data_IF_911295063157
#
_entry.id   IF_911295063157
#
_cell.length_a   1.000
_cell.length_b   1.000
_cell.length_c   1.000
_cell.angle_alpha   90.00
_cell.angle_beta   90.00
_cell.angle_gamma   90.00
#
_symmetry.space_group_name_H-M   'P 1'
#
loop_
_entity.id
_entity.type
_entity.pdbx_description
1 polymer ?
#
# COMPACT_ATOMS: atom_id res chain seq x y z
N UNK A 1 -14.37 20.01 6.56
CA UNK A 1 -14.93 19.39 5.19
C UNK A 1 -15.75 20.48 4.62
N UNK A 2 -15.33 21.08 3.48
CA UNK A 2 -15.67 21.96 2.29
C UNK A 2 -17.17 22.12 2.09
N UNK A 3 -17.01 23.29 3.02
CA UNK A 3 -19.22 23.36 3.31
C UNK A 3 -19.33 23.15 4.62
N UNK A 4 -18.19 22.67 5.66
CA UNK A 4 -19.10 22.78 7.28
C UNK A 4 -18.11 23.25 7.91
N UNK A 5 -18.70 24.32 8.55
CA UNK A 5 -17.79 25.17 9.43
C UNK A 5 -16.83 23.98 10.84
N UNK A 6 -16.18 24.23 11.38
CA UNK A 6 -15.69 23.69 12.71
C UNK A 6 -15.90 21.80 12.62
N UNK A 7 -15.84 21.49 11.28
CA UNK A 7 -15.84 19.89 11.10
C UNK A 7 -14.24 18.93 10.73
N UNK A 8 -14.12 17.98 11.69
CA UNK A 8 -12.74 17.33 11.47
C UNK A 8 -13.27 16.09 10.89
N UNK A 9 -12.53 15.30 9.89
CA UNK A 9 -12.43 14.17 9.28
C UNK A 9 -11.18 13.69 9.13
N UNK A 10 -11.02 12.47 8.79
CA UNK A 10 -10.12 11.52 8.23
C UNK A 10 -10.21 11.49 6.80
N UNK A 11 -9.09 12.15 6.22
CA UNK A 11 -8.67 11.76 4.75
C UNK A 11 -7.35 11.24 4.13
N UNK A 12 -7.22 10.44 3.07
CA UNK A 12 -6.14 10.22 2.76
C UNK A 12 -5.29 11.68 2.20
N UNK A 13 -3.75 11.33 2.06
CA UNK A 13 -2.73 12.54 2.45
C UNK A 13 -3.38 12.97 1.20
N UNK A 14 -2.77 12.65 0.04
CA UNK A 14 -3.01 13.36 -1.17
C UNK A 14 -4.00 13.94 -1.39
N UNK A 15 -5.51 13.69 -0.62
CA UNK A 15 -6.29 14.18 -1.18
C UNK A 15 -6.26 15.94 -0.26
N UNK A 16 -5.57 15.77 1.07
CA UNK A 16 -5.46 17.18 1.44
C UNK A 16 -4.40 17.91 0.86
N UNK A 17 -3.28 17.51 0.57
CA UNK A 17 -2.61 18.38 -0.49
C UNK A 17 -2.82 18.56 -1.99
N UNK A 18 -3.85 17.40 -2.80
CA UNK A 18 -4.07 18.56 -3.70
C UNK A 18 -5.41 19.25 -3.72
N UNK A 19 -6.33 19.31 -2.56
CA UNK A 19 -7.80 20.32 -2.45
C UNK A 19 -6.81 21.48 -1.28
N UNK A 20 -5.82 21.49 -0.89
CA UNK A 20 -5.13 22.96 0.13
C UNK A 20 -5.87 22.95 1.36
N UNK A 21 -6.98 21.64 1.92
CA UNK A 21 -7.73 21.43 3.29
C UNK A 21 -6.52 21.79 4.43
N UNK A 22 -6.58 22.43 6.11
CA UNK A 22 -5.33 22.45 6.92
C UNK A 22 -5.46 20.90 7.25
N UNK A 23 -4.35 20.83 7.67
CA UNK A 23 -4.53 19.50 8.23
C UNK A 23 -3.82 19.64 9.73
N UNK A 24 -3.82 18.75 10.64
CA UNK A 24 -3.31 18.72 11.93
C UNK A 24 -2.01 17.98 11.71
N UNK A 25 -0.93 18.56 12.89
CA UNK A 25 0.12 17.54 13.07
C UNK A 25 -0.16 16.67 14.31
N UNK A 26 0.46 15.45 14.08
CA UNK A 26 -0.38 14.66 15.09
C UNK A 26 0.86 14.04 16.51
N UNK A 27 0.56 14.20 17.21
CA UNK A 27 1.67 13.27 18.10
C UNK A 27 1.74 11.89 18.01
N UNK A 28 3.62 11.16 17.62
CA UNK A 28 3.87 9.89 17.74
C UNK A 28 4.07 9.23 18.71
N UNK A 29 4.69 7.95 18.97
CA UNK A 29 5.40 7.08 19.63
C UNK A 29 6.54 7.77 20.18
N UNK A 30 7.42 8.68 19.74
CA UNK A 30 8.33 9.41 20.38
C UNK A 30 8.19 10.68 21.04
N UNK A 31 6.97 11.01 21.13
CA UNK A 31 5.82 12.06 21.33
C UNK A 31 6.29 13.34 20.95
N UNK A 32 6.80 13.36 19.32
CA UNK A 32 6.71 14.67 18.69
C UNK A 32 5.90 14.71 17.57
N UNK A 33 5.12 16.16 17.74
CA UNK A 33 4.15 16.50 16.73
C UNK A 33 4.78 16.35 15.08
N UNK A 34 3.94 15.54 14.54
CA UNK A 34 4.85 15.27 12.98
C UNK A 34 3.52 15.74 11.75
N UNK A 35 4.05 16.41 10.87
CA UNK A 35 3.04 16.56 9.49
C UNK A 35 3.19 15.04 9.03
N UNK A 36 2.09 15.05 8.35
CA UNK A 36 1.68 14.39 6.86
C UNK A 36 2.88 14.51 6.03
N UNK A 37 3.48 13.67 5.28
CA UNK A 37 4.01 14.12 4.69
C UNK A 37 4.94 12.46 3.63
N UNK A 38 5.35 12.75 2.48
CA UNK A 38 5.99 11.33 1.79
C UNK A 38 6.70 10.82 3.00
N UNK A 39 7.66 11.51 3.25
CA UNK A 39 9.07 11.68 4.38
C UNK A 39 8.43 10.61 5.65
N UNK A 40 7.49 11.22 6.32
CA UNK A 40 7.03 10.95 7.90
C UNK A 40 6.25 10.00 7.39
N UNK A 41 5.50 9.63 6.17
CA UNK A 41 4.93 7.89 6.24
C UNK A 41 6.00 7.03 5.37
N UNK A 42 7.24 7.34 4.65
CA UNK A 42 8.22 6.54 4.87
C UNK A 42 8.78 6.09 5.93
N UNK A 43 8.86 7.46 6.90
CA UNK A 43 10.23 6.82 7.83
C UNK A 43 8.71 5.90 8.94
N UNK A 44 7.44 6.02 9.18
CA UNK A 44 6.54 5.11 9.50
C UNK A 44 6.84 3.51 9.12
N UNK A 45 6.90 3.18 7.57
CA UNK A 45 7.20 2.13 7.06
C UNK A 45 8.50 1.40 7.55
N UNK A 46 9.14 1.54 6.85
CA UNK A 46 10.50 1.90 7.32
C UNK A 46 10.64 1.47 8.75
N UNK A 47 10.75 1.73 9.88
CA UNK A 47 10.90 2.12 11.11
C UNK A 47 9.64 0.76 11.45
N UNK A 48 8.79 0.35 11.10
CA UNK A 48 7.46 -0.41 11.69
C UNK A 48 8.17 -2.10 11.56
N UNK A 49 8.38 -3.16 12.60
CA UNK A 49 8.59 -4.13 12.97
C UNK A 49 7.72 -5.22 11.53
N UNK A 50 6.65 -4.42 11.25
CA UNK A 50 5.87 -5.25 10.34
C UNK A 50 6.21 -5.55 9.47
N UNK A 51 7.23 -4.74 8.82
CA UNK A 51 7.16 -4.54 7.39
C UNK A 51 8.42 -5.33 6.93
N UNK A 52 9.12 -6.05 7.87
CA UNK A 52 9.99 -7.25 7.69
C UNK A 52 9.53 -9.31 8.31
N UNK A 53 8.15 -8.83 8.06
CA UNK A 53 7.44 -10.25 9.03
C UNK A 53 6.01 -9.96 8.50
N UNK A 54 6.04 -9.88 7.41
CA UNK A 54 4.62 -9.93 6.36
C UNK A 54 4.29 -11.23 6.50
N UNK A 55 2.99 -11.79 6.76
CA UNK A 55 2.53 -12.67 6.46
C UNK A 55 2.68 -13.24 5.08
N UNK A 56 2.30 -14.51 4.69
CA UNK A 56 1.96 -14.79 3.11
C UNK A 56 0.76 -14.37 3.13
N UNK A 57 0.16 -13.94 1.27
CA UNK A 57 -0.84 -13.55 0.52
C UNK A 57 -2.37 -14.14 1.03
N UNK A 58 -1.62 -15.43 1.09
CA UNK A 58 -2.97 -16.65 1.49
C UNK A 58 -3.03 -16.53 3.17
N UNK A 59 -2.44 -15.95 3.77
CA UNK A 59 -2.45 -16.27 5.70
C UNK A 59 -3.38 -14.76 5.76
N UNK A 60 -3.43 -14.60 7.30
CA UNK A 60 -4.33 -13.72 8.13
C UNK A 60 -3.09 -12.26 7.87
N UNK A 61 -3.78 -10.69 7.46
CA UNK A 61 -3.21 -9.78 7.11
C UNK A 61 -3.91 -8.64 9.02
N UNK A 62 -4.82 -9.41 9.38
CA UNK A 62 -5.34 -8.54 10.83
C UNK A 62 -4.53 -8.33 11.12
N UNK A 63 -2.96 -8.72 11.73
CA UNK A 63 -2.15 -8.01 12.48
C UNK A 63 -1.19 -7.25 11.85
N UNK A 64 -1.29 -6.90 10.72
CA UNK A 64 -0.36 -6.31 9.93
C UNK A 64 -0.57 -4.57 10.44
N UNK A 65 0.11 -3.70 10.70
CA UNK A 65 0.05 -2.30 10.97
C UNK A 65 1.24 -1.68 11.15
N UNK A 66 0.95 -0.10 10.39
CA UNK A 66 1.74 0.64 10.57
C UNK A 66 1.26 1.41 11.54
N UNK A 67 0.31 1.69 12.47
CA UNK A 67 -0.10 2.56 13.25
C UNK A 67 0.47 2.86 14.45
N UNK A 68 1.15 3.88 14.54
CA UNK A 68 2.18 4.65 15.60
C UNK A 68 3.43 4.00 15.81
N UNK A 69 3.78 3.45 14.30
CA UNK A 69 5.39 2.95 14.18
C UNK A 69 6.33 3.95 14.96
N UNK A 70 7.43 2.92 15.69
CA UNK A 70 8.38 3.94 16.52
C UNK A 70 9.32 4.76 15.40
N UNK A 71 10.12 5.26 16.55
CA UNK A 71 10.92 6.42 15.15
C UNK A 71 10.45 7.96 15.50
N UNK A 72 11.49 9.32 15.57
CA UNK A 72 11.16 10.76 15.80
C UNK A 72 10.36 11.37 14.84
N UNK A 73 10.73 10.63 13.72
CA UNK A 73 9.85 11.18 12.46
C UNK A 73 8.54 10.63 11.81
N UNK A 74 8.23 9.58 12.45
CA UNK A 74 7.33 8.94 11.41
C UNK A 74 5.82 9.83 12.00
N UNK A 75 5.24 9.29 10.93
CA UNK A 75 3.95 9.81 11.49
C UNK A 75 3.12 8.68 11.54
N UNK A 76 2.05 8.86 12.64
CA UNK A 76 1.62 7.77 12.92
C UNK A 76 0.19 7.24 12.59
N UNK A 77 -0.68 7.69 11.46
CA UNK A 77 -1.26 7.21 11.18
C UNK A 77 -0.89 6.86 9.62
N UNK A 78 -0.27 5.80 9.40
CA UNK A 78 0.02 5.08 8.00
C UNK A 78 -0.58 3.88 8.08
N UNK A 79 -0.73 3.00 6.90
CA UNK A 79 -1.32 2.31 6.58
C UNK A 79 -0.99 1.67 5.01
N UNK A 80 -0.79 0.66 4.82
CA UNK A 80 -0.35 -0.19 3.17
C UNK A 80 -2.33 -0.06 2.59
N UNK A 81 -1.84 -0.05 1.49
CA UNK A 81 -3.42 -0.18 0.44
C UNK A 81 -3.07 -2.12 -0.19
N UNK A 82 -4.41 -2.69 -0.70
CA UNK A 82 -4.21 -3.84 -0.73
C UNK A 82 -5.01 -4.20 -1.95
N UNK A 83 -4.24 -5.19 -2.91
CA UNK A 83 -5.29 -5.89 -4.18
C UNK A 83 -5.74 -7.20 -3.63
N UNK A 84 -7.01 -7.70 -3.35
CA UNK A 84 -7.12 -9.01 -3.26
C UNK A 84 -7.37 -9.86 -4.46
N UNK A 85 -6.57 -10.89 -4.74
CA UNK A 85 -7.59 -11.68 -6.08
C UNK A 85 -7.39 -13.16 -5.76
N UNK A 86 -8.73 -13.95 -6.39
CA UNK A 86 -8.54 -15.27 -6.08
C UNK A 86 -7.30 -15.60 -6.47
N UNK A 87 -6.57 -17.38 -5.80
CA UNK A 87 -5.38 -17.72 -6.48
C UNK A 87 -5.71 -18.38 -7.61
N UNK A 88 -6.72 -19.02 -7.96
CA UNK A 88 -7.02 -19.26 -9.43
C UNK A 88 -8.00 -17.90 -9.69
N UNK A 89 -7.83 -17.12 -10.64
CA UNK A 89 -8.53 -16.38 -11.59
C UNK A 89 -9.42 -17.03 -12.46
N UNK A 90 -9.58 -17.36 -12.60
CA UNK A 90 -10.78 -18.87 -13.65
C UNK A 90 -11.69 -18.36 -12.39
N UNK A 91 -12.18 -18.70 -11.23
CA UNK A 91 -13.33 -18.62 -10.44
C UNK A 91 -13.91 -17.55 -11.03
N UNK A 92 -13.12 -16.05 -11.42
CA UNK A 92 -13.94 -15.08 -12.32
C UNK A 92 -14.80 -15.43 -13.41
N UNK A 93 -15.53 -15.53 -13.64
CA UNK A 93 -16.42 -15.67 -15.06
C UNK A 93 -16.01 -14.93 -16.03
N UNK A 94 -16.14 -13.48 -15.94
CA UNK A 94 -15.33 -12.08 -16.59
C UNK A 94 -13.88 -12.44 -17.00
N UNK A 95 -13.53 -13.05 -16.29
CA UNK A 95 -11.83 -13.47 -17.09
C UNK A 95 -11.66 -14.90 -18.10
N UNK A 96 -11.06 -14.18 -18.96
CA UNK A 96 -10.40 -15.49 -19.54
C UNK A 96 -8.98 -15.38 -19.45
N UNK A 97 -8.12 -16.22 -19.81
CA UNK A 97 -6.74 -16.68 -19.37
C UNK A 97 -6.16 -15.23 -20.04
N UNK A 98 -6.35 -15.01 -21.25
CA UNK A 98 -5.59 -13.15 -21.71
C UNK A 98 -6.02 -12.28 -20.43
N UNK A 99 -7.49 -12.12 -20.21
CA UNK A 99 -7.59 -11.05 -19.45
C UNK A 99 -6.79 -11.41 -18.02
N UNK A 100 -6.47 -12.54 -17.79
CA UNK A 100 -6.22 -12.68 -16.50
C UNK A 100 -4.54 -12.68 -16.20
N UNK A 101 -3.77 -13.10 -17.21
CA UNK A 101 -2.48 -12.60 -17.84
C UNK A 101 -2.39 -11.14 -17.59
N UNK A 102 -3.26 -10.43 -18.54
CA UNK A 102 -3.05 -8.77 -18.37
C UNK A 102 -3.35 -8.50 -17.33
N UNK A 103 -3.59 -9.03 -16.31
CA UNK A 103 -3.97 -8.40 -14.91
C UNK A 103 -2.69 -8.54 -13.87
N UNK A 104 -2.19 -9.77 -14.22
CA UNK A 104 -1.04 -10.23 -13.22
C UNK A 104 0.04 -9.35 -14.15
N UNK A 105 -0.43 -8.99 -15.22
CA UNK A 105 1.34 -8.33 -15.70
C UNK A 105 1.15 -6.79 -15.08
N UNK A 106 -0.14 -6.35 -15.47
CA UNK A 106 -0.19 -5.02 -14.70
C UNK A 106 -0.15 -5.07 -13.66
N UNK A 107 -0.03 -5.60 -12.49
CA UNK A 107 -0.09 -5.87 -10.98
C UNK A 107 1.61 -6.05 -10.80
N UNK A 108 2.47 -6.86 -11.43
CA UNK A 108 3.73 -6.65 -11.91
C UNK A 108 4.04 -5.74 -12.24
N UNK A 109 3.96 -5.03 -13.06
CA UNK A 109 4.63 -3.20 -13.11
C UNK A 109 3.89 -2.14 -12.30
N UNK A 110 3.05 -2.43 -11.88
CA UNK A 110 2.04 -1.45 -10.74
C UNK A 110 3.38 -1.39 -9.24
N UNK A 111 3.91 -2.82 -8.99
CA UNK A 111 4.49 -2.95 -7.54
C UNK A 111 6.31 -2.72 -7.88
N UNK A 112 6.21 -2.59 -9.63
CA UNK A 112 7.96 -2.31 -9.74
C UNK A 112 7.76 -1.17 -10.58
N UNK A 113 7.60 -0.86 -11.93
CA UNK A 113 7.68 0.31 -12.56
C UNK A 113 7.09 1.28 -12.32
N UNK A 114 5.45 1.01 -12.35
CA UNK A 114 4.73 1.91 -11.67
C UNK A 114 4.74 2.63 -10.49
N UNK A 115 5.79 2.43 -9.55
CA UNK A 115 6.23 3.15 -8.10
C UNK A 115 6.99 3.99 -8.46
N UNK A 116 7.45 4.09 -9.79
CA UNK A 116 7.98 5.69 -9.87
C UNK A 116 7.20 6.73 -10.33
N UNK A 117 5.99 6.59 -10.39
CA UNK A 117 4.55 7.83 -10.71
C UNK A 117 3.98 7.77 -8.74
N UNK A 118 4.52 6.85 -8.03
CA UNK A 118 3.93 6.92 -7.27
C UNK A 118 3.79 8.43 -5.81
N UNK A 119 5.04 8.83 -6.50
CA UNK A 119 5.19 10.01 -5.68
C UNK A 119 4.75 11.55 -5.72
N UNK A 120 4.48 11.34 -7.27
CA UNK A 120 3.83 12.84 -7.82
C UNK A 120 1.47 12.26 -7.44
N UNK A 121 1.85 11.18 -7.29
CA UNK A 121 0.32 10.43 -6.78
C UNK A 121 -0.02 11.22 -5.40
N UNK A 122 1.51 11.29 -4.49
CA UNK A 122 1.04 11.80 -2.82
C UNK A 122 1.35 10.57 -2.82
N UNK A 123 1.74 9.35 -2.94
CA UNK A 123 1.85 7.97 -2.44
C UNK A 123 3.74 7.63 -2.20
N UNK A 124 3.85 6.67 -1.22
CA UNK A 124 5.14 6.25 -1.31
C UNK A 124 5.32 5.12 -1.80
N UNK A 125 6.69 5.15 -2.53
CA UNK A 125 7.08 3.55 -2.95
C UNK A 125 7.00 2.69 -2.25
N UNK A 126 6.76 1.80 -2.28
CA UNK A 126 6.88 0.54 -2.03
C UNK A 126 8.48 -0.08 -1.77
N UNK A 127 8.82 -0.42 -0.28
CA UNK A 127 10.28 -0.56 -0.03
C UNK A 127 10.30 -1.91 -0.67
N UNK A 128 11.67 -2.50 -1.24
CA UNK A 128 11.83 -3.37 -2.25
C UNK A 128 11.89 -4.65 -1.20
N UNK A 129 11.74 -5.02 -0.04
CA UNK A 129 11.57 -6.18 0.63
C UNK A 129 9.58 -6.76 0.29
N UNK A 130 9.34 -5.31 0.47
CA UNK A 130 7.81 -5.85 -0.12
C UNK A 130 7.35 -6.31 -1.35
N UNK A 131 7.83 -5.32 -2.11
CA UNK A 131 8.28 -5.69 -4.15
C UNK A 131 8.46 -6.93 -4.36
N UNK A 132 9.76 -7.21 -3.67
CA UNK A 132 9.70 -8.66 -3.46
C UNK A 132 8.70 -9.76 -2.90
N UNK A 133 8.32 -9.39 -1.94
CA UNK A 133 6.89 -10.33 -1.42
C UNK A 133 5.40 -10.58 -2.15
N UNK A 134 5.22 -9.33 -3.05
CA UNK A 134 4.11 -9.20 -3.73
C UNK A 134 4.93 -9.86 -5.09
N UNK A 135 6.16 -10.09 -5.66
CA UNK A 135 6.57 -10.81 -6.88
C UNK A 135 6.40 -12.16 -6.28
N UNK A 136 6.53 -12.59 -5.10
CA UNK A 136 6.30 -14.10 -4.77
C UNK A 136 5.03 -14.80 -4.61
N UNK A 137 4.11 -13.85 -4.35
CA UNK A 137 2.69 -13.48 -3.98
C UNK A 137 2.15 -14.30 -5.53
N UNK A 138 2.52 -13.42 -6.62
CA UNK A 138 2.46 -13.02 -8.16
C UNK A 138 2.60 -14.93 -8.73
N UNK A 139 3.72 -15.25 -8.30
CA UNK A 139 4.13 -16.44 -8.70
C UNK A 139 2.93 -17.66 -8.25
N UNK A 140 2.05 -17.56 -7.12
CA UNK A 140 1.11 -17.73 -6.75
C UNK A 140 -0.51 -18.39 -8.06
N UNK A 141 -0.45 -17.17 -8.51
CA UNK A 141 -1.88 -17.21 -8.68
C UNK A 141 -1.60 -18.26 -10.44
N UNK A 142 -3.08 -18.70 -10.50
CA UNK A 142 -3.48 -19.65 -11.55
C UNK A 142 -4.79 -19.04 -12.39
N UNK A 143 -4.54 -19.72 -13.62
CA UNK A 143 -5.75 -19.68 -14.38
C UNK A 143 -5.96 -21.31 -14.74
N UNK A 144 -7.45 -21.45 -14.26
CA UNK A 144 -7.31 -23.12 -14.03
C UNK A 144 -5.94 -24.22 -14.29
N UNK A 145 -5.60 -23.69 -13.02
CA UNK A 145 -3.99 -24.29 -12.49
C UNK A 145 -2.90 -23.75 -13.33
N UNK A 146 -2.98 -23.81 -14.51
CA UNK A 146 -2.21 -22.89 -14.93
C UNK A 146 -1.22 -21.58 -14.78
N UNK A 147 0.17 -21.55 -14.20
CA UNK A 147 0.83 -20.50 -13.90
C UNK A 147 0.91 -18.98 -14.46
N UNK A 148 0.07 -17.91 -14.16
CA UNK A 148 0.13 -16.95 -15.07
C UNK A 148 1.30 -15.85 -14.85
N UNK A 149 1.86 -15.67 -13.38
CA UNK A 149 3.24 -14.80 -13.61
C UNK A 149 4.01 -15.15 -14.29
N UNK A 150 4.78 -14.42 -15.15
CA UNK A 150 6.34 -15.50 -16.27
C UNK A 150 7.58 -14.36 -15.51
N UNK A 151 7.45 -13.35 -14.54
CA UNK A 151 8.56 -12.79 -13.92
C UNK A 151 8.66 -11.61 -15.19
N UNK A 152 9.27 -10.62 -14.89
CA UNK A 152 10.51 -9.82 -15.53
C UNK A 152 11.48 -10.96 -15.90
#
# INVERSE_FOLDING_TARGET
MKGSPNTIGYVELNYALTTGIPYALIKNAAGNFIAPSLNSTQAAVTNSPIANSLPAADQSWTKVSLLNSPGSNTYPIATFTYLLLNKDLSTNPRLDQTKAKALVDFISWAITDGQKVAPNLGYVPLPAAIVKHDQDTLKSLTFKGTPLYTGP
#
